data_IF_644277298433
#
_entry.id   IF_644277298433
#
_cell.length_a   1.000
_cell.length_b   1.000
_cell.length_c   1.000
_cell.angle_alpha   90.00
_cell.angle_beta   90.00
_cell.angle_gamma   90.00
#
_symmetry.space_group_name_H-M   'P 1'
#
loop_
_entity.id
_entity.type
_entity.pdbx_description
1 polymer ?
#
# COMPACT_ATOMS: atom_id res chain seq x y z
N UNK A 1 -37.02 -11.26 -23.60
CA UNK A 1 -36.15 -10.74 -23.14
C UNK A 1 -35.47 -9.66 -24.22
N UNK A 2 -35.34 -8.36 -24.40
CA UNK A 2 -34.67 -7.98 -25.36
C UNK A 2 -33.52 -7.56 -24.85
N UNK A 3 -32.26 -8.63 -25.01
CA UNK A 3 -31.07 -8.39 -25.24
C UNK A 3 -30.19 -6.88 -25.53
N UNK A 4 -30.30 -5.84 -24.79
CA UNK A 4 -29.37 -5.12 -25.12
C UNK A 4 -28.28 -5.45 -25.25
N UNK A 5 -27.56 -5.16 -26.50
CA UNK A 5 -25.78 -5.78 -26.69
C UNK A 5 -25.14 -4.44 -25.34
N UNK A 6 -24.35 -4.92 -24.53
CA UNK A 6 -23.77 -4.38 -23.96
C UNK A 6 -22.75 -3.46 -24.47
N UNK A 7 -22.94 -2.49 -25.03
CA UNK A 7 -21.15 -1.41 -25.78
C UNK A 7 -20.32 -2.28 -24.73
N UNK A 8 -19.41 -2.02 -25.10
CA UNK A 8 -17.55 -2.75 -24.71
C UNK A 8 -16.87 -1.38 -23.88
N UNK A 9 -17.84 -0.14 -24.20
CA UNK A 9 -17.31 1.00 -23.08
C UNK A 9 -18.01 0.87 -22.12
N UNK A 10 -18.65 -0.48 -21.51
CA UNK A 10 -19.23 -0.23 -20.25
C UNK A 10 -17.71 -0.99 -19.08
N UNK A 11 -16.92 -2.05 -19.76
CA UNK A 11 -15.96 -2.15 -18.82
C UNK A 11 -15.28 -1.41 -18.71
N UNK A 12 -14.93 -0.28 -19.60
CA UNK A 12 -13.85 0.46 -19.61
C UNK A 12 -14.20 1.54 -18.87
N UNK A 13 -15.11 2.37 -18.52
CA UNK A 13 -14.76 3.12 -17.68
C UNK A 13 -15.40 2.46 -15.77
N UNK A 14 -15.42 1.32 -15.42
CA UNK A 14 -15.78 0.60 -14.10
C UNK A 14 -13.80 0.30 -14.65
N UNK A 15 -13.78 0.11 -15.24
CA UNK A 15 -11.72 -0.37 -15.33
C UNK A 15 -11.09 0.83 -15.31
N UNK A 16 -11.32 2.11 -15.50
CA UNK A 16 -10.42 3.27 -15.17
C UNK A 16 -10.71 3.61 -13.82
N UNK A 17 -11.80 3.37 -13.04
CA UNK A 17 -12.54 4.15 -11.97
C UNK A 17 -11.57 2.57 -10.95
N UNK A 18 -11.34 1.53 -11.29
CA UNK A 18 -11.26 0.67 -10.48
C UNK A 18 -9.80 0.54 -10.29
N UNK A 19 -8.98 0.50 -11.48
CA UNK A 19 -7.90 0.93 -11.72
C UNK A 19 -6.88 2.24 -10.91
N UNK A 20 -7.68 3.04 -11.37
CA UNK A 20 -7.21 4.26 -10.04
C UNK A 20 -7.00 4.20 -8.92
N UNK A 21 -8.35 3.25 -7.86
CA UNK A 21 -8.49 2.88 -7.20
C UNK A 21 -6.99 2.08 -6.48
N UNK A 22 -6.83 1.15 -7.76
CA UNK A 22 -5.78 -0.03 -7.28
C UNK A 22 -4.27 0.71 -7.33
N UNK A 23 -4.13 1.74 -8.14
CA UNK A 23 -3.21 1.85 -8.51
C UNK A 23 -2.62 3.23 -6.95
N UNK A 24 -3.67 4.09 -6.62
CA UNK A 24 -3.59 4.81 -5.27
C UNK A 24 -2.86 3.74 -4.25
N UNK A 25 -3.98 2.93 -3.76
CA UNK A 25 -3.23 1.43 -2.81
C UNK A 25 -1.84 1.31 -2.98
N UNK A 26 -1.81 1.00 -4.51
CA UNK A 26 -0.88 0.14 -4.69
C UNK A 26 0.62 1.06 -4.16
N UNK A 27 0.25 2.76 -4.70
CA UNK A 27 1.41 3.57 -4.10
C UNK A 27 1.57 3.73 -2.97
N UNK A 28 0.66 3.90 -1.76
CA UNK A 28 0.56 4.02 -0.53
C UNK A 28 1.08 2.59 -0.16
N UNK A 29 0.77 1.80 -0.49
CA UNK A 29 1.41 0.02 -0.21
C UNK A 29 3.29 0.04 -0.48
N UNK A 30 3.47 0.79 -1.49
CA UNK A 30 5.27 0.66 -1.89
C UNK A 30 5.48 1.77 -1.25
N UNK A 31 5.29 3.07 -1.22
CA UNK A 31 5.44 4.11 -0.39
C UNK A 31 5.97 3.77 1.24
N UNK A 32 4.33 2.86 1.98
CA UNK A 32 5.24 2.33 3.12
C UNK A 32 5.98 1.42 3.34
N UNK A 33 6.33 0.12 2.98
CA UNK A 33 7.07 -0.65 2.19
C UNK A 33 8.72 -0.04 2.25
N UNK A 34 8.92 0.86 1.54
CA UNK A 34 10.34 1.82 1.17
C UNK A 34 10.57 2.41 2.33
N UNK A 35 9.60 3.33 3.04
CA UNK A 35 9.95 3.68 4.66
C UNK A 35 10.35 3.07 5.60
N UNK A 36 9.89 1.56 5.95
CA UNK A 36 9.99 0.84 6.95
C UNK A 36 11.19 0.57 6.66
N UNK A 37 12.23 -0.06 5.67
CA UNK A 37 13.36 -0.78 5.20
C UNK A 37 14.44 0.51 5.63
N UNK A 38 13.92 1.74 5.14
CA UNK A 38 14.50 2.85 5.85
C UNK A 38 15.08 3.09 7.32
N UNK A 39 13.83 3.03 7.94
CA UNK A 39 13.63 2.88 9.46
C UNK A 39 14.46 2.12 10.24
N UNK A 40 14.56 1.03 9.28
CA UNK A 40 15.60 -0.41 9.55
C UNK A 40 16.86 0.09 9.81
N UNK A 41 17.19 0.54 8.26
CA UNK A 41 18.55 0.50 7.94
C UNK A 41 19.43 1.51 8.93
N UNK A 42 18.04 2.94 8.95
CA UNK A 42 18.69 3.93 9.81
C UNK A 42 18.85 3.62 11.87
N UNK A 43 18.00 2.90 12.23
CA UNK A 43 18.31 2.21 13.30
C UNK A 43 19.51 1.52 13.42
N UNK A 44 19.89 0.21 12.07
CA UNK A 44 20.95 -0.41 12.44
C UNK A 44 22.05 0.19 12.35
N UNK A 45 22.32 1.41 11.68
CA UNK A 45 23.59 2.70 11.41
C UNK A 45 23.39 3.62 12.56
N UNK A 46 22.44 3.31 13.45
CA UNK A 46 22.69 4.20 15.14
C UNK A 46 22.75 3.58 16.14
N UNK A 47 22.74 2.15 15.50
CA UNK A 47 23.13 1.16 17.00
C UNK A 47 24.62 0.86 16.79
N UNK A 48 25.14 0.77 15.59
CA UNK A 48 26.44 0.50 14.93
C UNK A 48 27.39 1.83 15.01
N UNK A 49 26.76 3.00 15.35
CA UNK A 49 27.73 3.87 15.92
C UNK A 49 27.74 4.20 16.99
N UNK A 50 26.62 4.08 18.30
CA UNK A 50 26.71 4.27 19.13
C UNK A 50 27.91 3.07 19.74
N UNK A 51 27.70 1.98 19.24
CA UNK A 51 29.05 1.13 19.89
C UNK A 51 30.13 1.42 19.34
N UNK A 52 30.12 2.15 18.06
CA UNK A 52 31.62 2.34 17.98
C UNK A 52 32.30 3.79 18.92
N UNK A 53 31.05 4.86 19.33
CA UNK A 53 31.21 6.17 20.25
C UNK A 53 31.56 5.35 21.40
N UNK A 54 30.77 3.72 21.85
CA UNK A 54 31.18 3.45 23.14
C UNK A 54 32.69 2.68 23.45
N UNK A 55 33.20 2.39 22.27
CA UNK A 55 34.57 1.33 21.81
C UNK A 55 35.05 2.57 22.09
N UNK A 56 35.17 3.76 21.58
CA UNK A 56 36.44 5.04 21.20
C UNK A 56 36.56 5.50 23.09
N UNK A 57 35.48 5.44 23.50
CA UNK A 57 35.60 5.69 24.65
C UNK A 57 36.33 4.97 25.80
N UNK A 58 36.14 3.57 25.92
CA UNK A 58 36.67 2.33 26.11
C UNK A 58 38.18 2.88 25.67
N UNK A 59 38.82 3.10 24.38
CA UNK A 59 39.92 3.06 24.30
C UNK A 59 40.81 4.30 24.72
N UNK A 60 40.11 5.35 25.07
CA UNK A 60 40.68 6.36 25.53
C UNK A 60 41.01 6.94 27.30
N UNK A 61 40.13 5.94 27.81
CA UNK A 61 40.18 4.84 29.12
C UNK A 61 41.22 4.35 29.27
N UNK A 62 41.51 3.26 28.26
CA UNK A 62 42.74 2.06 28.29
C UNK A 62 43.87 2.60 28.13
N UNK A 63 43.88 3.65 26.93
CA UNK A 63 45.40 4.53 27.06
C UNK A 63 45.39 5.28 27.99
N UNK A 64 44.64 6.27 29.09
CA UNK A 64 44.79 7.13 30.08
C UNK A 64 44.99 5.96 31.40
N UNK A 65 44.65 4.40 31.47
CA UNK A 65 45.30 3.95 32.59
C UNK A 65 46.30 3.60 32.29
N UNK A 66 47.08 3.04 30.86
CA UNK A 66 48.18 3.16 30.61
C UNK A 66 49.17 3.78 30.60
N UNK A 67 49.05 5.03 30.25
CA UNK A 67 50.26 5.84 30.55
C UNK A 67 49.98 6.33 32.20
N UNK A 68 49.27 5.96 33.04
CA UNK A 68 49.27 6.27 34.27
C UNK A 68 50.17 5.33 34.97
N UNK A 69 49.95 3.86 34.69
CA UNK A 69 50.63 2.56 34.74
C UNK A 69 52.37 2.59 34.58
N UNK A 70 52.52 2.74 33.10
CA UNK A 70 54.10 3.43 32.59
C UNK A 70 54.67 3.69 33.39
N UNK A 71 54.22 4.68 34.25
CA UNK A 71 54.81 5.82 34.95
C UNK A 71 55.10 5.29 36.51
N UNK A 72 54.71 4.24 36.81
CA UNK A 72 54.81 3.41 38.02
C UNK A 72 55.52 2.10 37.69
N UNK A 73 55.63 1.40 37.05
CA UNK A 73 56.82 0.40 36.79
C UNK A 73 57.87 0.26 36.10
N UNK A 74 59.05 -0.89 36.38
CA UNK A 74 59.58 -1.12 35.04
C UNK A 74 59.44 -2.27 34.56
N UNK A 75 58.27 -1.96 33.05
CA UNK A 75 58.39 -3.41 32.28
C UNK A 75 59.44 -4.10 31.98
N UNK A 76 59.70 -5.72 31.65
CA UNK A 76 60.32 -6.26 30.93
C UNK A 76 60.52 -5.49 29.34
N UNK A 77 60.96 -5.80 28.54
CA UNK A 77 61.39 -5.54 27.54
C UNK A 77 60.41 -6.67 26.59
N UNK A 78 59.92 -7.96 26.95
CA UNK A 78 59.04 -8.87 26.33
C UNK A 78 58.05 -8.79 26.61
N UNK A 79 57.43 -8.16 27.53
CA UNK A 79 55.86 -7.67 27.77
C UNK A 79 55.63 -6.63 27.18
N UNK A 80 57.15 -5.39 27.28
CA UNK A 80 56.40 -4.70 26.15
C UNK A 80 56.47 -4.45 24.56
N UNK A 81 56.73 -5.81 24.23
CA UNK A 81 56.56 -6.73 23.27
C UNK A 81 55.36 -7.02 22.77
N UNK A 82 55.15 -7.62 23.53
CA UNK A 82 53.91 -8.55 23.75
C UNK A 82 52.60 -7.67 23.30
N UNK A 83 52.47 -6.64 24.64
CA UNK A 83 51.36 -5.64 24.75
C UNK A 83 51.26 -4.67 23.36
N UNK A 84 52.47 -4.25 22.71
CA UNK A 84 52.48 -3.94 21.62
C UNK A 84 51.96 -4.19 20.46
N UNK A 85 52.24 -5.63 20.31
CA UNK A 85 51.40 -6.31 19.01
C UNK A 85 50.13 -6.97 19.34
N UNK A 86 49.84 -6.78 20.60
CA UNK A 86 48.48 -6.79 20.97
C UNK A 86 47.74 -5.67 20.78
N UNK A 87 47.95 -4.40 21.23
CA UNK A 87 47.12 -2.75 20.33
C UNK A 87 47.64 -2.74 18.97
N UNK A 88 48.41 -3.23 18.38
CA UNK A 88 48.46 -3.25 16.85
C UNK A 88 47.53 -4.24 15.98
N UNK A 89 47.11 -5.11 16.98
CA UNK A 89 46.19 -6.04 16.31
C UNK A 89 44.77 -5.46 16.59
N UNK A 90 45.01 -4.60 17.91
CA UNK A 90 43.07 -4.02 18.27
C UNK A 90 43.29 -2.92 17.19
N UNK A 91 44.35 -2.14 16.96
CA UNK A 91 44.32 -1.23 15.68
C UNK A 91 43.93 -1.57 14.72
N UNK A 92 43.93 -2.79 14.11
CA UNK A 92 43.76 -3.17 12.70
C UNK A 92 42.45 -3.97 13.00
N UNK A 93 42.53 -4.46 14.17
CA UNK A 93 40.39 -4.66 13.77
C UNK A 93 39.39 -2.68 14.25
N UNK A 94 40.18 -2.23 14.14
CA UNK A 94 39.22 -0.89 14.99
C UNK A 94 39.50 -0.64 13.54
N UNK A 95 40.54 -0.29 12.73
CA UNK A 95 40.51 0.48 10.83
C UNK A 95 39.54 -0.80 10.21
N UNK A 96 39.60 -1.85 10.54
CA UNK A 96 38.75 -2.29 9.32
C UNK A 96 37.20 -2.34 10.04
N UNK A 97 36.91 -2.05 11.30
CA UNK A 97 35.53 -2.03 11.73
C UNK A 97 35.04 -0.49 10.94
N UNK A 98 35.60 0.80 11.34
CA UNK A 98 35.73 1.79 10.48
C UNK A 98 35.54 2.07 9.42
N UNK A 99 36.21 1.23 7.85
CA UNK A 99 36.26 1.14 6.75
C UNK A 99 34.72 0.24 6.62
N UNK A 100 34.46 -0.82 7.60
CA UNK A 100 32.97 -1.58 7.35
C UNK A 100 31.56 -0.05 7.37
N UNK A 101 31.92 0.15 8.46
CA UNK A 101 30.69 1.22 8.90
C UNK A 101 30.96 2.80 7.70
N UNK A 102 31.90 3.36 7.38
CA UNK A 102 32.21 4.12 6.20
C UNK A 102 31.34 4.27 5.00
N UNK A 103 31.10 2.50 4.45
CA UNK A 103 31.48 1.75 3.59
C UNK A 103 29.36 1.64 3.68
N UNK A 104 29.25 1.46 5.10
CA UNK A 104 27.59 1.64 4.90
C UNK A 104 27.19 2.63 4.90
N UNK A 105 27.94 3.56 5.75
CA UNK A 105 26.67 5.14 5.87
C UNK A 105 26.95 5.81 3.98
N UNK A 106 28.07 5.21 3.55
CA UNK A 106 28.19 5.97 1.71
C UNK A 106 26.45 5.08 1.51
N UNK A 107 26.47 3.98 1.73
CA UNK A 107 25.35 2.93 1.04
C UNK A 107 23.83 3.37 1.53
N UNK A 108 23.72 3.92 2.62
CA UNK A 108 22.97 4.59 2.72
C UNK A 108 22.37 5.87 2.63
N UNK A 109 23.49 6.35 2.32
CA UNK A 109 23.14 8.10 1.02
C UNK A 109 23.01 7.41 0.03
N UNK A 110 23.41 6.93 -0.89
CA UNK A 110 23.28 6.34 -1.76
C UNK A 110 21.45 5.35 -2.04
N UNK A 111 21.28 4.64 -0.92
CA UNK A 111 19.41 4.32 -0.77
C UNK A 111 18.94 6.01 -0.38
N UNK A 112 19.28 6.54 0.22
CA UNK A 112 18.39 7.71 0.44
C UNK A 112 17.61 8.82 -0.72
N UNK A 113 18.47 8.59 -1.84
CA UNK A 113 18.34 9.19 -3.07
C UNK A 113 17.56 8.62 -3.92
N UNK A 114 17.57 7.09 -3.68
CA UNK A 114 16.95 5.82 -4.25
C UNK A 114 15.31 6.48 -3.46
N UNK A 115 15.03 6.28 -2.70
CA UNK A 115 13.82 6.48 -1.80
C UNK A 115 13.40 7.81 -2.56
N UNK A 116 14.01 9.10 -2.24
CA UNK A 116 13.67 9.95 -2.83
C UNK A 116 13.04 9.98 -4.10
N UNK A 117 13.25 9.66 -5.43
CA UNK A 117 13.05 9.39 -6.46
C UNK A 117 12.13 8.23 -6.65
N UNK A 118 11.58 7.17 -5.99
CA UNK A 118 10.78 6.43 -5.69
C UNK A 118 9.61 7.06 -5.05
N UNK A 119 9.67 8.19 -3.98
CA UNK A 119 8.68 8.78 -3.43
C UNK A 119 7.72 10.07 -4.65
N UNK A 120 9.14 10.50 -5.02
CA UNK A 120 8.51 11.39 -6.37
C UNK A 120 8.00 10.57 -7.16
N UNK A 121 7.77 9.32 -7.82
CA UNK A 121 7.13 8.57 -9.16
C UNK A 121 5.68 7.96 -8.35
N UNK A 122 6.29 7.89 -6.92
CA UNK A 122 4.86 7.12 -6.14
C UNK A 122 3.88 8.48 -6.04
N UNK A 123 4.51 9.59 -5.95
CA UNK A 123 3.32 10.87 -6.07
C UNK A 123 2.69 10.76 -7.40
N UNK A 124 3.43 10.64 -8.20
CA UNK A 124 3.04 10.96 -9.84
C UNK A 124 1.57 10.27 -10.02
N UNK A 125 2.13 8.70 -9.86
CA UNK A 125 0.95 7.67 -9.68
C UNK A 125 0.04 8.34 -8.85
N UNK A 126 0.15 8.71 -7.73
CA UNK A 126 -1.44 9.04 -7.04
C UNK A 126 -2.29 9.78 -7.71
N UNK A 127 -1.68 11.04 -7.87
CA UNK A 127 -2.37 12.25 -8.83
C UNK A 127 -3.11 11.64 -10.25
N UNK A 128 -2.41 10.93 -10.75
CA UNK A 128 -2.72 9.53 -11.82
C UNK A 128 -4.00 9.37 -12.00
N UNK A 129 -3.40 8.31 -10.51
CA UNK A 129 -4.82 7.72 -9.98
C UNK A 129 -6.26 8.06 -9.66
N UNK A 130 -5.82 8.93 -8.98
CA UNK A 130 -7.14 10.19 -8.60
C UNK A 130 -7.50 10.69 -9.91
N UNK A 131 -7.14 11.34 -10.63
CA UNK A 131 -7.44 11.51 -11.89
C UNK A 131 -8.52 10.47 -12.91
N UNK A 132 -8.00 9.47 -12.93
CA UNK A 132 -8.26 8.35 -13.32
C UNK A 132 -9.51 7.30 -12.41
N UNK A 133 -9.66 7.82 -11.20
CA UNK A 133 -11.04 7.31 -10.45
C UNK A 133 -12.03 8.24 -10.68
N UNK A 134 -11.66 9.40 -10.52
CA UNK A 134 -12.47 11.19 -11.26
C UNK A 134 -13.37 10.69 -12.18
N UNK A 135 -12.22 10.84 -13.61
CA UNK A 135 -12.48 10.83 -14.71
C UNK A 135 -13.58 9.49 -15.21
N UNK A 136 -12.96 8.25 -14.60
CA UNK A 136 -13.51 6.78 -14.77
C UNK A 136 -15.17 7.29 -14.37
N UNK A 137 -15.06 7.21 -12.70
CA UNK A 137 -16.13 7.36 -12.26
C UNK A 137 -17.76 8.24 -12.47
N UNK A 138 -17.39 9.43 -12.95
CA UNK A 138 -17.96 10.21 -13.73
C UNK A 138 -18.47 10.12 -15.04
N UNK A 139 -17.71 9.68 -15.75
CA UNK A 139 -18.06 8.88 -16.97
C UNK A 139 -19.35 7.17 -17.04
N UNK A 140 -18.85 6.85 -15.84
CA UNK A 140 -19.41 5.50 -15.47
C UNK A 140 -20.85 6.18 -15.07
N UNK A 141 -21.09 6.82 -14.29
CA UNK A 141 -22.15 7.60 -13.55
C UNK A 141 -23.04 8.26 -14.68
N UNK A 142 -22.37 9.02 -15.75
CA UNK A 142 -23.30 10.15 -16.15
C UNK A 142 -23.93 8.95 -17.35
N UNK A 143 -22.56 8.01 -18.25
CA UNK A 143 -23.17 7.66 -19.36
C UNK A 143 -23.88 6.31 -19.43
N UNK A 144 -23.98 5.62 -18.17
CA UNK A 144 -24.22 3.84 -17.35
C UNK A 144 -25.37 4.09 -16.67
N UNK A 145 -25.00 4.13 -15.49
CA UNK A 145 -25.73 4.27 -14.59
C UNK A 145 -27.04 4.88 -14.47
N UNK A 146 -27.19 6.60 -14.92
CA UNK A 146 -28.25 7.19 -15.06
C UNK A 146 -29.41 6.35 -16.23
N UNK A 147 -29.05 6.11 -17.62
CA UNK A 147 -29.74 5.22 -18.39
C UNK A 147 -30.25 4.06 -17.63
N UNK A 148 -29.53 3.41 -17.29
CA UNK A 148 -29.91 1.97 -16.87
C UNK A 148 -31.05 1.66 -15.43
N UNK A 149 -30.95 3.05 -14.26
CA UNK A 149 -32.10 3.22 -13.81
C UNK A 149 -32.99 3.94 -14.69
N UNK A 150 -32.90 4.90 -15.57
CA UNK A 150 -34.34 5.11 -16.09
C UNK A 150 -34.65 3.91 -17.13
N UNK A 151 -33.88 2.99 -17.41
CA UNK A 151 -34.74 1.88 -17.92
C UNK A 151 -35.34 1.27 -17.22
N UNK A 152 -34.90 0.96 -16.37
CA UNK A 152 -35.37 0.35 -15.00
C UNK A 152 -36.66 0.89 -14.70
N UNK A 153 -36.51 1.77 -14.21
CA UNK A 153 -37.82 2.23 -13.65
C UNK A 153 -38.95 2.13 -14.75
N UNK A 154 -38.81 2.13 -16.32
CA UNK A 154 -39.81 2.31 -17.07
C UNK A 154 -40.13 0.76 -16.95
N UNK A 155 -39.30 -0.21 -17.01
CA UNK A 155 -39.62 -1.82 -16.58
C UNK A 155 -40.64 -2.46 -15.72
N UNK A 156 -40.96 -1.49 -14.44
CA UNK A 156 -41.12 -1.47 -12.99
C UNK A 156 -42.79 -0.41 -13.43
N UNK A 157 -42.90 0.30 -13.83
CA UNK A 157 -44.15 0.63 -14.22
C UNK A 157 -45.07 -0.03 -15.13
N UNK A 158 -44.20 -0.43 -16.36
CA UNK A 158 -44.87 -1.88 -17.10
C UNK A 158 -45.28 -3.09 -16.55
N UNK A 159 -44.78 -3.83 -15.84
CA UNK A 159 -44.87 -4.87 -14.46
C UNK A 159 -45.59 -4.37 -14.02
N UNK A 160 -46.28 -3.37 -13.36
CA UNK A 160 -47.25 -2.94 -12.24
C UNK A 160 -48.01 -2.58 -12.95
N UNK A 161 -48.40 -1.85 -14.40
CA UNK A 161 -49.18 -1.84 -15.41
C UNK A 161 -50.31 -3.49 -15.49
N UNK A 162 -49.03 -4.07 -16.68
CA UNK A 162 -49.32 -5.19 -16.33
C UNK A 162 -50.59 -6.40 -15.44
N UNK A 163 -49.91 -6.29 -14.41
CA UNK A 163 -50.36 -6.90 -12.72
C UNK A 163 -51.85 -6.46 -12.37
N UNK A 164 -51.72 -4.85 -12.69
CA UNK A 164 -53.03 -4.42 -12.37
C UNK A 164 -53.83 -5.30 -13.48
N UNK A 165 -53.46 -4.50 -14.99
CA UNK A 165 -54.22 -5.19 -16.19
C UNK A 165 -54.82 -7.01 -15.40
N UNK A 166 -53.89 -7.78 -15.41
CA UNK A 166 -54.12 -9.06 -15.13
C UNK A 166 -55.33 -9.28 -13.85
N UNK A 167 -55.20 -8.05 -12.32
CA UNK A 167 -56.25 -8.08 -11.47
C UNK A 167 -57.81 -7.76 -11.68
N UNK A 168 -57.45 -6.68 -12.99
CA UNK A 168 -58.97 -6.47 -13.46
C UNK A 168 -59.68 -7.77 -14.45
N UNK A 169 -59.21 -8.25 -15.20
CA UNK A 169 -59.19 -9.08 -16.17
C UNK A 169 -59.75 -10.38 -14.97
N UNK A 170 -59.05 -10.69 -13.89
CA UNK A 170 -59.04 -12.11 -13.21
C UNK A 170 -60.60 -11.36 -12.05
N UNK A 171 -60.93 -10.55 -11.83
CA UNK A 171 -62.09 -9.89 -11.68
C UNK A 171 -63.03 -9.92 -12.23
N UNK A 172 -63.23 -9.54 -13.53
CA UNK A 172 -64.22 -9.42 -14.84
C UNK A 172 -64.58 -10.82 -14.86
N UNK A 173 -63.17 -11.92 -15.02
CA UNK A 173 -63.96 -13.13 -14.99
C UNK A 173 -64.76 -13.84 -14.04
N UNK A 174 -64.19 -13.67 -13.00
CA UNK A 174 -65.01 -14.08 -11.50
C UNK A 174 -66.62 -13.62 -11.68
N UNK A 175 -66.68 -12.80 -11.81
CA UNK A 175 -68.06 -11.81 -12.36
C UNK A 175 -68.69 -12.68 -13.17
N UNK A 176 -68.34 -12.93 -14.20
CA UNK A 176 -69.17 -13.41 -15.72
C UNK A 176 -69.38 -14.79 -14.90
N UNK A 177 -68.55 -15.35 -14.52
CA UNK A 177 -68.54 -17.21 -13.98
C UNK A 177 -69.94 -17.47 -13.20
N UNK A 178 -69.86 -16.01 -12.08
CA UNK A 178 -71.34 -15.99 -10.98
C UNK A 178 -72.54 -15.52 -11.68
N UNK A 179 -72.40 -15.59 -13.15
CA UNK A 179 -74.01 -14.75 -13.34
C UNK A 179 -74.15 -15.63 -14.55
N UNK A 180 -73.46 -16.54 -15.06
CA UNK A 180 -74.06 -17.58 -15.90
C UNK A 180 -75.52 -18.29 -14.92
N UNK A 181 -76.80 -17.61 -16.26
CA UNK A 181 -78.04 -17.48 -15.55
C UNK A 181 -78.83 -19.12 -15.16
N UNK A 182 -78.88 -19.66 -13.93
CA UNK A 182 -79.66 -21.11 -13.93
C UNK A 182 -80.46 -20.96 -15.22
N UNK A 183 -79.98 -21.62 -16.06
CA UNK A 183 -81.08 -22.07 -16.87
C UNK A 183 -82.13 -22.72 -16.35
N UNK A 184 -83.45 -22.46 -16.13
CA UNK A 184 -84.32 -22.97 -15.09
C UNK A 184 -84.45 -23.64 -16.35
N UNK A 185 -84.86 -25.48 -15.83
CA UNK A 185 -85.18 -26.43 -15.95
C UNK A 185 -86.71 -25.98 -15.97
N UNK A 186 -87.49 -25.68 -16.97
CA UNK A 186 -88.80 -25.71 -16.98
C UNK A 186 -89.19 -27.21 -17.61
N UNK A 187 -89.65 -28.22 -16.67
CA UNK A 187 -90.58 -29.76 -16.61
C UNK A 187 -91.47 -29.33 -15.71
#
# INVERSE_FOLDING_TARGET
>A
MFNIPTLPTDSLYKFMFIGGIVLILFSFFTMNRASDDIKLKRKAADSLSATIRTRNKIDSLKSRWFDRNLNSHIFTTEELKSQIENERKNLIDFISLSDAYEKKALDLIKDEHKIDLISFFMGVLIVVGITFTIVGGCQWYIKIQIPQDRLLQIQLQLAETELKNAKIMHVANTYNRNYIPQKTKKG
#
